data_IF_497928576154
#
_entry.id   IF_497928576154
#
_cell.length_a   1.000
_cell.length_b   1.000
_cell.length_c   1.000
_cell.angle_alpha   90.00
_cell.angle_beta   90.00
_cell.angle_gamma   90.00
#
_symmetry.space_group_name_H-M   'P 1'
#
loop_
_entity.id
_entity.type
_entity.pdbx_description
1 polymer ?
#
# COMPACT_ATOMS: atom_id res chain seq x y z
N UNK A 1 26.84 18.63 -10.13
CA UNK A 1 25.77 18.19 -11.11
C UNK A 1 24.36 18.59 -10.21
N UNK A 2 23.78 19.37 -11.00
CA UNK A 2 22.59 19.99 -9.50
C UNK A 2 21.48 20.24 -10.98
N UNK A 3 21.12 19.20 -11.38
CA UNK A 3 19.92 19.12 -12.41
C UNK A 3 18.36 19.35 -12.04
N UNK A 4 17.86 20.37 -11.79
CA UNK A 4 16.59 20.76 -11.69
C UNK A 4 16.17 20.63 -13.01
N UNK A 5 15.13 19.76 -13.26
CA UNK A 5 14.13 19.52 -14.64
C UNK A 5 12.89 20.17 -14.51
N UNK A 6 12.66 21.41 -14.31
CA UNK A 6 11.41 22.15 -14.52
C UNK A 6 11.31 22.72 -16.18
N UNK A 7 10.22 21.43 -16.38
CA UNK A 7 9.67 22.03 -18.02
C UNK A 7 8.51 22.46 -18.16
N UNK A 8 8.41 23.88 -18.44
CA UNK A 8 6.89 24.58 -18.45
C UNK A 8 7.09 24.80 -19.81
N UNK A 9 6.95 24.43 -20.74
CA UNK A 9 6.74 24.90 -21.85
C UNK A 9 5.69 25.25 -22.60
N UNK A 10 4.55 26.29 -22.36
CA UNK A 10 3.37 26.63 -23.49
C UNK A 10 4.06 28.29 -23.44
N UNK A 11 4.51 28.43 -24.72
CA UNK A 11 4.54 30.02 -24.90
C UNK A 11 2.45 30.37 -25.77
N UNK A 12 2.25 31.14 -25.28
CA UNK A 12 1.64 32.20 -26.11
C UNK A 12 0.67 33.20 -25.26
N UNK A 13 0.72 34.26 -25.69
CA UNK A 13 0.63 36.04 -25.31
C UNK A 13 -0.57 36.23 -24.68
N UNK A 14 -0.45 35.88 -23.64
CA UNK A 14 -1.84 36.73 -22.99
C UNK A 14 -1.22 37.20 -21.45
N UNK A 15 -2.01 38.26 -21.31
CA UNK A 15 -2.10 39.30 -19.73
C UNK A 15 -1.47 38.09 -18.39
N UNK A 16 -0.62 37.94 -18.04
CA UNK A 16 0.52 37.65 -17.06
C UNK A 16 0.32 37.67 -15.85
N UNK A 17 -0.92 38.39 -15.63
CA UNK A 17 -2.36 38.45 -13.87
C UNK A 17 -2.97 37.50 -13.84
N UNK A 18 -3.47 37.15 -15.12
CA UNK A 18 -4.55 35.71 -14.69
C UNK A 18 -4.45 34.45 -14.48
N UNK A 19 -3.23 34.21 -15.10
CA UNK A 19 -2.87 32.84 -14.70
C UNK A 19 -2.10 32.25 -13.74
N UNK A 20 -1.36 33.38 -12.66
CA UNK A 20 -0.58 33.31 -11.90
C UNK A 20 -1.64 33.21 -10.23
N UNK A 21 -2.64 33.92 -10.64
CA UNK A 21 -3.55 33.93 -9.85
C UNK A 21 -4.39 32.25 -9.44
N UNK A 22 -4.79 31.50 -10.70
CA UNK A 22 -5.34 30.68 -11.06
C UNK A 22 -4.93 29.44 -10.49
N UNK A 23 -3.10 29.52 -11.18
CA UNK A 23 -2.29 28.06 -10.45
C UNK A 23 -2.29 28.33 -8.79
N UNK A 24 -2.42 29.42 -8.51
CA UNK A 24 -2.06 29.20 -6.70
C UNK A 24 -3.47 28.99 -6.44
N UNK A 25 -4.01 28.65 -6.29
CA UNK A 25 -5.65 28.21 -6.04
C UNK A 25 -5.54 26.80 -6.31
N UNK A 26 -5.63 26.76 -7.80
CA UNK A 26 -5.58 25.03 -7.92
C UNK A 26 -4.76 24.33 -7.14
N UNK A 27 -3.48 24.57 -7.19
CA UNK A 27 -2.35 23.84 -5.93
C UNK A 27 -2.56 24.13 -4.42
N UNK A 28 -3.17 24.95 -4.10
CA UNK A 28 -3.83 24.76 -3.11
C UNK A 28 -5.21 24.17 -2.77
N UNK A 29 -6.09 24.29 -3.89
CA UNK A 29 -6.51 22.97 -3.68
C UNK A 29 -6.50 21.39 -3.87
N UNK A 30 -4.91 21.07 -4.98
CA UNK A 30 -4.90 20.25 -4.93
C UNK A 30 -4.30 19.43 -3.56
N UNK A 31 -3.47 20.23 -2.69
CA UNK A 31 -2.94 20.57 -1.51
C UNK A 31 -4.01 20.12 -0.77
N UNK A 32 -4.65 20.57 -0.20
CA UNK A 32 -5.84 20.19 0.36
C UNK A 32 -6.37 18.72 0.55
N UNK A 33 -6.62 18.52 -1.04
CA UNK A 33 -7.20 17.19 -1.37
C UNK A 33 -6.50 16.32 -0.77
N UNK A 34 -4.92 15.98 -1.33
CA UNK A 34 -4.20 15.57 -0.92
C UNK A 34 -4.17 14.72 1.02
N UNK A 35 -4.05 16.29 0.89
CA UNK A 35 -3.96 15.95 2.86
C UNK A 35 -5.61 15.28 3.27
N UNK A 36 -6.46 15.33 2.70
CA UNK A 36 -7.79 14.83 2.83
C UNK A 36 -7.78 12.97 2.87
N UNK A 37 -6.90 13.13 1.91
CA UNK A 37 -6.61 11.86 1.36
C UNK A 37 -5.96 10.69 2.27
N UNK A 38 -4.80 11.55 2.65
CA UNK A 38 -3.68 11.20 3.58
C UNK A 38 -4.35 10.63 4.71
N UNK A 39 -5.52 11.81 5.36
CA UNK A 39 -5.97 11.58 6.82
C UNK A 39 -7.24 10.49 6.30
N UNK A 40 -8.17 10.13 5.58
CA UNK A 40 -8.43 8.94 4.72
C UNK A 40 -7.83 7.94 5.18
N UNK A 41 -6.48 7.98 4.65
CA UNK A 41 -6.06 6.55 4.53
C UNK A 41 -4.92 5.88 5.70
N UNK A 42 -4.59 7.27 6.29
CA UNK A 42 -4.76 6.79 8.06
C UNK A 42 -5.63 6.22 8.63
N UNK A 43 -6.62 6.74 8.73
CA UNK A 43 -8.24 6.24 9.33
C UNK A 43 -8.67 5.09 9.12
N UNK A 44 -8.74 4.51 7.76
CA UNK A 44 -8.73 3.95 7.20
C UNK A 44 -8.11 2.28 7.88
N UNK A 45 -6.51 2.69 7.61
CA UNK A 45 -5.52 1.37 7.95
C UNK A 45 -5.44 1.73 9.93
N UNK A 46 -5.22 2.66 10.25
CA UNK A 46 -5.21 2.86 11.85
C UNK A 46 -5.95 2.73 12.35
N UNK A 47 -7.41 3.33 12.32
CA UNK A 47 -8.49 3.72 12.93
C UNK A 47 -8.61 4.98 13.26
N UNK A 48 -10.05 5.59 13.82
CA UNK A 48 -10.21 6.68 14.38
C UNK A 48 -9.81 6.88 15.98
N UNK A 49 -9.08 7.50 16.21
CA UNK A 49 -8.82 7.70 17.88
C UNK A 49 -8.79 9.40 18.38
N UNK A 50 -10.15 9.58 18.02
CA UNK A 50 -10.36 11.43 18.82
C UNK A 50 -9.83 11.54 19.98
N UNK A 51 -9.96 10.84 20.52
CA UNK A 51 -9.71 10.96 22.55
C UNK A 51 -7.83 10.31 22.78
N UNK A 52 -7.32 9.52 21.76
CA UNK A 52 -6.06 9.67 21.80
C UNK A 52 -5.52 7.85 22.64
N UNK A 53 -6.69 7.22 23.42
CA UNK A 53 -6.72 6.27 24.15
C UNK A 53 -7.84 5.00 24.15
N UNK A 54 -8.88 5.14 23.80
CA UNK A 54 -9.74 4.12 22.51
C UNK A 54 -10.02 4.67 21.02
N UNK A 55 -10.10 3.10 20.69
CA UNK A 55 -10.71 3.61 18.87
C UNK A 55 -12.23 3.48 19.15
N UNK A 56 -12.70 4.77 18.24
CA UNK A 56 -13.96 4.81 17.99
C UNK A 56 -14.22 3.96 16.61
N UNK A 57 -13.43 3.87 16.01
CA UNK A 57 -13.36 3.32 14.38
C UNK A 57 -12.14 2.23 14.83
N UNK A 58 -12.27 1.37 14.24
CA UNK A 58 -11.35 -0.09 14.09
C UNK A 58 -10.60 0.03 13.25
N UNK A 59 -9.32 0.49 12.98
CA UNK A 59 -8.92 0.28 11.17
C UNK A 59 -8.40 -1.18 11.06
N UNK A 60 -8.29 -1.44 9.81
CA UNK A 60 -7.59 -2.72 8.64
C UNK A 60 -6.77 -2.96 10.33
N UNK A 61 -6.15 -2.50 10.34
CA UNK A 61 -4.89 -2.77 11.36
C UNK A 61 -5.08 -3.48 12.49
N UNK A 62 -5.92 -2.97 13.14
CA UNK A 62 -6.38 -2.71 14.23
C UNK A 62 -7.79 -3.96 14.89
N UNK A 63 -8.11 -3.95 13.66
CA UNK A 63 -9.32 -5.02 13.60
C UNK A 63 -8.57 -6.51 13.38
N UNK A 64 -7.11 -6.87 12.92
CA UNK A 64 -6.71 -7.88 12.34
C UNK A 64 -6.33 -8.44 13.88
N UNK A 65 -6.76 -9.51 13.93
CA UNK A 65 -6.91 -10.83 15.31
C UNK A 65 -6.06 -11.90 14.73
N UNK A 66 -5.12 -11.60 13.72
CA UNK A 66 -3.75 -12.75 13.23
C UNK A 66 -2.46 -12.09 13.40
N UNK A 67 -1.80 -12.20 13.95
CA UNK A 67 -0.31 -11.41 13.85
C UNK A 67 0.80 -12.35 13.80
N UNK A 68 1.38 -12.39 12.46
CA UNK A 68 2.69 -13.23 11.86
C UNK A 68 3.88 -12.50 12.50
N UNK A 69 3.99 -12.21 13.74
CA UNK A 69 5.15 -11.82 14.57
C UNK A 69 6.72 -12.35 14.30
N UNK A 70 6.57 -12.98 13.11
CA UNK A 70 8.33 -13.32 12.66
C UNK A 70 8.98 -12.26 12.54
N UNK A 71 9.78 -11.60 13.41
CA UNK A 71 11.30 -10.58 13.37
C UNK A 71 11.88 -11.14 12.53
N UNK A 72 11.52 -11.67 11.29
CA UNK A 72 12.12 -11.38 9.47
C UNK A 72 12.66 -10.55 9.11
N UNK A 73 13.58 -10.04 8.93
CA UNK A 73 14.50 -9.34 7.81
C UNK A 73 14.16 -9.30 6.62
N UNK A 74 13.11 -8.71 5.97
CA UNK A 74 13.07 -8.55 4.40
C UNK A 74 14.20 -7.85 3.70
N UNK A 75 15.48 -7.90 4.37
CA UNK A 75 16.77 -7.34 3.69
C UNK A 75 17.35 -8.58 3.18
N UNK A 76 16.74 -9.88 4.20
CA UNK A 76 17.02 -11.05 3.71
C UNK A 76 16.50 -12.05 2.39
N UNK A 77 17.21 -12.88 1.53
CA UNK A 77 16.60 -13.55 0.93
C UNK A 77 15.58 -14.63 1.33
N UNK A 78 15.01 -14.57 0.88
CA UNK A 78 13.20 -16.11 1.31
C UNK A 78 12.79 -15.53 2.27
N UNK A 79 13.39 -14.56 3.37
CA UNK A 79 12.25 -14.16 4.80
C UNK A 79 11.37 -13.41 4.09
N UNK A 80 11.33 -13.08 2.95
CA UNK A 80 9.71 -12.19 2.72
C UNK A 80 8.74 -13.05 2.38
N UNK A 81 9.55 -13.58 1.67
CA UNK A 81 8.57 -15.41 1.00
C UNK A 81 7.79 -16.12 2.32
N UNK A 82 9.00 -16.45 3.47
CA UNK A 82 8.55 -16.74 4.69
C UNK A 82 7.43 -16.05 5.68
N UNK A 83 7.55 -14.96 5.44
CA UNK A 83 6.57 -14.18 6.12
C UNK A 83 5.02 -14.17 5.43
N UNK A 84 5.04 -14.31 4.14
CA UNK A 84 3.82 -14.07 3.37
C UNK A 84 2.79 -15.44 3.61
N UNK A 85 3.95 -16.69 3.45
CA UNK A 85 3.40 -17.48 3.53
C UNK A 85 2.90 -18.01 5.12
N UNK A 86 3.84 -17.49 5.82
CA UNK A 86 2.93 -17.84 7.52
C UNK A 86 1.97 -16.82 7.83
N UNK A 87 1.62 -15.88 7.07
CA UNK A 87 0.75 -14.92 7.12
C UNK A 87 -0.59 -15.88 6.36
N UNK A 88 -0.29 -16.19 4.96
CA UNK A 88 -1.27 -17.03 4.50
C UNK A 88 -2.00 -18.20 5.26
N UNK A 89 -0.67 -18.90 5.68
CA UNK A 89 -1.45 -19.95 6.99
C UNK A 89 -2.36 -19.85 8.11
N UNK A 90 -1.99 -18.73 8.81
CA UNK A 90 -2.59 -18.17 9.74
C UNK A 90 -4.42 -18.05 9.13
N UNK A 91 -4.38 -17.11 8.01
CA UNK A 91 -5.43 -16.99 7.21
C UNK A 91 -6.02 -17.97 6.98
N UNK A 92 -5.77 -19.14 6.38
CA UNK A 92 -6.43 -20.29 6.24
C UNK A 92 -7.01 -21.37 7.59
N UNK A 93 -6.06 -21.12 8.98
CA UNK A 93 -6.56 -21.03 9.73
C UNK A 93 -8.02 -21.03 10.34
N UNK A 94 -8.35 -19.42 10.12
CA UNK A 94 -9.62 -19.02 10.00
C UNK A 94 -10.08 -19.26 9.10
N UNK A 95 -10.16 -20.24 8.13
CA UNK A 95 -11.27 -20.40 7.11
C UNK A 95 -10.92 -19.30 6.17
N UNK A 96 -10.23 -18.06 6.00
CA UNK A 96 -10.37 -16.96 4.73
C UNK A 96 -9.80 -17.52 3.60
N UNK A 97 -10.17 -18.72 2.85
CA UNK A 97 -9.58 -19.16 2.06
C UNK A 97 -10.08 -18.97 0.58
N UNK A 98 -9.26 -17.43 0.66
CA UNK A 98 -9.30 -16.76 -0.47
C UNK A 98 -8.72 -17.01 -2.00
N UNK A 99 -8.46 -16.73 -2.89
CA UNK A 99 -7.82 -17.29 -4.12
C UNK A 99 -6.57 -16.33 -4.18
N UNK A 100 -6.65 -15.14 -4.16
CA UNK A 100 -5.76 -14.33 -4.41
C UNK A 100 -5.63 -12.63 -3.01
N UNK A 101 -4.25 -12.63 -3.03
CA UNK A 101 -4.66 -11.58 -1.60
C UNK A 101 -3.67 -10.27 -2.27
N UNK A 102 -3.85 -9.39 -1.27
CA UNK A 102 -3.19 -7.74 -1.10
C UNK A 102 -2.03 -7.91 -0.19
N UNK A 103 -0.93 -7.41 -0.78
CA UNK A 103 -0.09 -6.72 0.75
C UNK A 103 0.25 -5.61 0.44
N UNK A 104 0.26 -4.86 1.53
CA UNK A 104 0.25 -3.75 1.42
C UNK A 104 1.52 -3.66 2.88
N UNK A 105 2.37 -2.79 2.08
CA UNK A 105 3.57 -2.69 3.30
C UNK A 105 4.26 -1.45 3.75
N UNK A 106 4.70 -1.03 4.66
CA UNK A 106 5.72 0.28 4.47
C UNK A 106 6.79 0.33 3.15
N UNK A 107 6.94 1.69 3.06
CA UNK A 107 8.10 2.03 1.84
C UNK A 107 9.65 1.66 1.92
N UNK A 108 9.77 1.16 3.82
CA UNK A 108 11.18 0.36 3.36
C UNK A 108 10.98 -0.87 3.37
N UNK A 109 10.09 -1.89 3.88
CA UNK A 109 9.92 -3.07 3.29
C UNK A 109 9.83 -3.21 1.88
N UNK A 110 8.94 -2.07 0.77
CA UNK A 110 9.15 -2.63 -0.21
C UNK A 110 9.94 -2.13 -0.75
N UNK A 111 10.99 -1.63 -0.46
CA UNK A 111 12.54 -1.30 -1.14
C UNK A 111 13.30 -1.98 -0.57
N UNK A 112 13.10 -3.14 0.86
CA UNK A 112 14.20 -3.96 0.79
C UNK A 112 13.45 -5.37 0.08
N UNK A 113 12.09 -5.51 -0.48
CA UNK A 113 11.22 -6.29 -0.96
C UNK A 113 11.69 -6.65 -2.80
N UNK A 114 12.17 -5.09 -2.96
CA UNK A 114 12.48 -5.07 -4.82
C UNK A 114 14.02 -5.21 -4.55
N UNK A 115 14.98 -4.88 -3.67
CA UNK A 115 16.35 -4.83 -3.86
C UNK A 115 16.87 -6.45 -3.55
N UNK A 116 15.74 -7.43 -2.52
CA UNK A 116 15.91 -8.81 -2.39
C UNK A 116 16.07 -9.60 -3.87
N UNK A 117 17.36 -9.80 -4.63
CA UNK A 117 18.05 -10.43 -5.23
C UNK A 117 19.11 -11.42 -5.06
N UNK A 118 18.85 -12.67 -5.46
CA UNK A 118 19.80 -13.46 -5.09
C UNK A 118 20.28 -14.79 -6.29
N UNK A 119 21.24 -14.40 -7.18
CA UNK A 119 21.52 -15.51 -8.35
C UNK A 119 20.65 -15.04 -9.39
N UNK A 120 20.62 -13.68 -9.28
CA UNK A 120 19.19 -13.55 -11.10
C UNK A 120 17.58 -14.09 -10.73
N UNK A 121 17.50 -14.30 -9.66
CA UNK A 121 15.79 -14.51 -9.37
C UNK A 121 15.54 -13.28 -8.41
N UNK A 122 14.51 -12.23 -9.05
CA UNK A 122 13.80 -11.28 -7.74
C UNK A 122 12.78 -11.98 -7.26
N UNK A 123 12.89 -11.31 -5.76
CA UNK A 123 12.24 -12.18 -4.88
C UNK A 123 11.10 -11.53 -5.11
N UNK A 124 10.56 -10.36 -5.33
CA UNK A 124 9.42 -9.82 -5.95
C UNK A 124 8.63 -10.46 -7.20
N UNK A 125 9.22 -11.06 -7.75
CA UNK A 125 7.85 -12.17 -8.94
C UNK A 125 7.44 -13.28 -8.05
N UNK A 126 8.00 -13.68 -7.16
CA UNK A 126 8.04 -14.82 -6.39
C UNK A 126 6.72 -14.89 -5.41
N UNK A 127 6.90 -13.37 -4.62
CA UNK A 127 5.79 -13.05 -3.78
C UNK A 127 4.62 -12.79 -4.85
N UNK A 128 4.55 -12.56 -5.81
CA UNK A 128 3.42 -11.74 -6.96
C UNK A 128 2.94 -13.06 -7.39
N UNK A 129 3.88 -14.13 -7.60
CA UNK A 129 3.02 -15.40 -7.80
C UNK A 129 2.18 -16.44 -7.11
N UNK A 130 2.57 -15.65 -5.18
CA UNK A 130 2.04 -16.11 -4.30
C UNK A 130 0.74 -15.76 -4.10
N UNK A 131 1.04 -14.44 -4.57
CA UNK A 131 -0.19 -13.55 -4.00
C UNK A 131 -1.56 -13.71 -5.39
N UNK A 132 -1.29 -14.21 -6.40
CA UNK A 132 -2.04 -14.39 -7.75
C UNK A 132 -1.73 -16.22 -7.39
N UNK A 133 -2.83 -16.48 -7.09
CA UNK A 133 -2.72 -18.17 -7.13
C UNK A 133 -2.90 -18.59 -8.06
N UNK A 134 -4.60 -17.99 -8.90
CA UNK A 134 -5.07 -18.47 -10.15
C UNK A 134 -4.79 -17.07 -11.44
N UNK A 135 -3.96 -17.46 -11.97
CA UNK A 135 -3.93 -16.38 -13.21
C UNK A 135 -5.17 -15.57 -13.68
N UNK A 136 -5.78 -16.15 -13.84
CA UNK A 136 -7.19 -15.30 -14.67
C UNK A 136 -8.05 -14.94 -13.96
N UNK A 137 -7.47 -14.31 -12.50
CA UNK A 137 -8.80 -13.76 -11.81
C UNK A 137 -7.86 -12.04 -11.15
N UNK A 138 -9.03 -11.79 -10.68
CA UNK A 138 -8.13 -10.34 -9.81
C UNK A 138 -7.07 -10.36 -9.51
N UNK A 139 -6.07 -10.25 -9.80
CA UNK A 139 -4.63 -10.33 -9.02
C UNK A 139 -4.36 -9.54 -7.97
N UNK A 140 -3.80 -10.02 -7.06
CA UNK A 140 -3.48 -9.47 -5.97
C UNK A 140 -2.25 -8.22 -6.03
N UNK A 141 -2.16 -7.54 -5.69
CA UNK A 141 -0.63 -6.19 -5.85
C UNK A 141 -0.07 -6.41 -4.32
N UNK A 142 0.88 -5.55 -4.61
CA UNK A 142 1.91 -5.17 -3.84
C UNK A 142 1.74 -3.75 -3.74
N UNK A 143 1.43 -3.22 -2.43
CA UNK A 143 0.52 -1.66 -2.66
C UNK A 143 1.99 -1.22 -1.10
N UNK A 144 2.22 0.14 -1.44
CA UNK A 144 2.80 1.03 -0.38
C UNK A 144 1.91 1.59 0.13
N UNK A 145 2.36 1.86 1.57
CA UNK A 145 1.23 3.01 2.12
C UNK A 145 2.27 3.46 3.49
N UNK A 146 2.75 4.89 3.54
CA UNK A 146 3.09 5.65 4.40
C UNK A 146 2.92 5.06 6.01
N UNK A 147 1.20 5.15 5.95
CA UNK A 147 0.46 4.84 7.33
C UNK A 147 0.61 3.72 8.60
N UNK A 148 1.34 3.25 7.98
CA UNK A 148 2.21 2.14 8.82
C UNK A 148 3.16 2.25 9.37
N UNK A 149 3.37 1.74 10.63
CA UNK A 149 4.77 1.89 11.03
C UNK A 149 5.33 1.07 10.47
N UNK A 150 7.09 1.34 11.17
CA UNK A 150 8.10 0.69 10.48
C UNK A 150 8.19 -0.86 10.96
N UNK A 151 8.47 -2.08 9.98
CA UNK A 151 8.39 -3.06 10.11
C UNK A 151 7.05 -3.76 10.59
N UNK A 152 5.94 -3.13 9.65
CA UNK A 152 4.37 -3.66 9.48
C UNK A 152 4.15 -4.35 8.27
N UNK A 153 3.23 -4.84 7.92
CA UNK A 153 2.98 -5.02 6.48
C UNK A 153 1.32 -5.93 6.92
N UNK A 154 0.22 -5.64 6.31
CA UNK A 154 -1.03 -6.12 6.34
C UNK A 154 -1.40 -6.90 5.14
N UNK A 155 -1.33 -8.45 4.98
CA UNK A 155 -2.12 -8.98 4.25
C UNK A 155 -3.54 -9.24 4.10
N UNK A 156 -4.01 -8.96 2.75
CA UNK A 156 -6.03 -8.77 3.11
C UNK A 156 -6.39 -9.68 1.66
N UNK A 157 -7.34 -10.43 2.14
CA UNK A 157 -7.76 -10.96 0.78
C UNK A 157 -8.39 -9.97 -0.16
N UNK A 158 -8.31 -10.42 -1.74
CA UNK A 158 -9.05 -9.50 -3.01
C UNK A 158 -10.01 -10.69 -2.63
N UNK A 159 -11.35 -9.35 -2.42
CA UNK A 159 -12.94 -9.99 -2.76
C UNK A 159 -12.91 -10.10 -3.94
N UNK A 160 -13.02 -11.48 -5.04
CA UNK A 160 -13.14 -11.46 -6.45
C UNK A 160 -14.18 -11.22 -7.12
N UNK A 161 -15.50 -10.90 -5.86
CA UNK A 161 -16.78 -10.54 -5.92
C UNK A 161 -17.14 -8.94 -6.62
N UNK A 162 -16.65 -8.47 -6.30
CA UNK A 162 -16.47 -7.19 -5.82
C UNK A 162 -16.70 -6.23 -7.18
N UNK A 163 -17.08 -6.75 -8.67
CA UNK A 163 -18.67 -6.34 -9.48
C UNK A 163 -19.62 -7.05 -9.71
N UNK A 164 -19.84 -8.22 -9.17
CA UNK A 164 -21.30 -9.02 -9.79
C UNK A 164 -21.74 -9.24 -8.74
N UNK A 165 -21.37 -9.67 -7.00
CA UNK A 165 -22.23 -10.34 -6.45
C UNK A 165 -23.10 -9.30 -5.01
N UNK A 166 -24.18 -8.57 -5.94
CA UNK A 166 -25.50 -8.31 -5.40
C UNK A 166 -26.16 -9.45 -5.95
N UNK A 167 -26.67 -10.39 -5.68
CA UNK A 167 -27.98 -11.24 -5.06
C UNK A 167 -27.78 -11.88 -3.95
#
# INVERSE_FOLDING_TARGET
>A
MDGKLASCAIYENRPRICWVYRCDKAKAMLSAAQRCAEVLDDILIQGWKPDGTNYVISGLHQSANNDYSTSTDFGTFRNPLKAVTGDLTLLWADNVNEVNFNLVLHPTQYAELIKSVSTGVIEYDEVMKLLALIPDMLKGQVIMSNDLTDSTGILSPVDPRDCTSRR
#
